data_IF_949690778128
#
_entry.id   IF_949690778128
#
_cell.length_a   1.000
_cell.length_b   1.000
_cell.length_c   1.000
_cell.angle_alpha   90.00
_cell.angle_beta   90.00
_cell.angle_gamma   90.00
#
_symmetry.space_group_name_H-M   'P 1'
#
loop_
_entity.id
_entity.type
_entity.pdbx_description
1 polymer ?
#
# COMPACT_ATOMS: atom_id res chain seq x y z
N UNK A 1 77.71 33.43 14.82
CA UNK A 1 76.71 34.67 13.74
C UNK A 1 77.39 34.23 12.68
N UNK A 2 76.37 33.61 11.63
CA UNK A 2 76.56 33.14 10.11
C UNK A 2 75.00 33.38 9.88
N UNK A 3 75.44 34.98 8.56
CA UNK A 3 74.00 35.17 8.13
C UNK A 3 73.99 34.70 7.14
N UNK A 4 73.19 34.43 6.51
CA UNK A 4 72.42 34.05 5.36
C UNK A 4 72.34 35.19 4.06
N UNK A 5 73.46 34.66 3.07
CA UNK A 5 73.59 35.04 1.48
C UNK A 5 71.78 35.58 0.93
N UNK A 6 71.27 36.61 0.53
CA UNK A 6 70.08 36.76 0.11
C UNK A 6 69.81 35.88 -1.13
N UNK A 7 68.61 35.70 -0.96
CA UNK A 7 67.74 34.73 -2.23
C UNK A 7 67.80 35.59 -3.70
N UNK A 8 67.77 34.39 -4.80
CA UNK A 8 67.58 34.94 -6.41
C UNK A 8 65.90 35.52 -6.43
N UNK A 9 66.00 36.41 -7.20
CA UNK A 9 64.27 36.53 -7.91
C UNK A 9 63.71 35.56 -8.61
N UNK A 10 62.72 35.04 -8.08
CA UNK A 10 61.82 33.91 -9.01
C UNK A 10 61.48 34.49 -10.16
N UNK A 11 61.78 33.89 -11.40
CA UNK A 11 60.76 34.12 -12.74
C UNK A 11 59.69 34.04 -12.83
N UNK A 12 58.48 34.79 -13.47
CA UNK A 12 57.42 35.17 -13.62
C UNK A 12 56.63 33.96 -14.02
N UNK A 13 55.69 33.06 -13.36
CA UNK A 13 55.04 31.89 -14.27
C UNK A 13 53.91 32.98 -14.98
N UNK A 14 53.61 32.23 -16.47
CA UNK A 14 52.44 32.39 -17.08
C UNK A 14 50.79 32.67 -16.42
N UNK A 15 50.21 33.46 -16.69
CA UNK A 15 48.86 33.28 -16.12
C UNK A 15 47.99 32.43 -17.53
N UNK A 16 47.30 31.66 -17.53
CA UNK A 16 46.33 31.15 -18.33
C UNK A 16 45.15 31.66 -18.94
N UNK A 17 44.94 31.75 -20.19
CA UNK A 17 44.14 32.32 -20.93
C UNK A 17 42.71 32.54 -20.37
N UNK A 18 41.97 32.87 -20.01
CA UNK A 18 40.56 33.58 -19.92
C UNK A 18 39.69 33.30 -21.10
N UNK A 19 38.56 31.85 -20.73
CA UNK A 19 37.69 31.89 -21.65
C UNK A 19 36.70 33.27 -22.60
N UNK A 20 36.92 33.27 -23.86
CA UNK A 20 36.16 34.28 -24.69
C UNK A 20 34.57 33.74 -24.66
N UNK A 21 33.88 34.63 -24.20
CA UNK A 21 32.45 34.59 -24.60
C UNK A 21 32.00 34.36 -26.27
N UNK A 22 31.38 33.16 -26.43
CA UNK A 22 30.90 33.55 -28.29
C UNK A 22 29.66 34.36 -28.37
N UNK A 23 29.76 34.71 -29.51
CA UNK A 23 28.61 36.24 -30.59
C UNK A 23 28.07 35.44 -30.98
N UNK A 24 26.68 36.09 -31.30
CA UNK A 24 25.98 35.34 -32.34
C UNK A 24 26.52 35.29 -33.43
N UNK A 25 26.02 34.17 -34.40
CA UNK A 25 26.21 34.30 -36.11
C UNK A 25 25.02 34.97 -36.36
N UNK A 26 25.45 35.89 -37.71
CA UNK A 26 24.63 36.35 -38.37
C UNK A 26 24.71 35.64 -39.77
N UNK A 27 23.58 35.08 -40.11
CA UNK A 27 23.29 34.17 -41.33
C UNK A 27 23.06 34.85 -42.85
N UNK A 28 24.27 35.46 -43.37
CA UNK A 28 23.71 35.90 -44.81
C UNK A 28 22.56 35.36 -45.63
N UNK A 29 21.89 36.02 -45.96
CA UNK A 29 20.99 35.78 -46.93
C UNK A 29 21.25 36.04 -48.92
N UNK A 30 21.62 34.52 -49.15
CA UNK A 30 22.32 34.68 -50.64
C UNK A 30 20.86 34.58 -51.40
N UNK A 31 20.63 35.64 -51.90
CA UNK A 31 19.43 35.69 -53.58
C UNK A 31 20.80 35.02 -54.76
N UNK A 32 19.57 33.66 -55.56
CA UNK A 32 20.03 33.29 -56.88
C UNK A 32 18.91 33.57 -57.51
N UNK A 33 18.72 34.17 -59.03
CA UNK A 33 17.40 33.75 -59.98
C UNK A 33 17.42 33.40 -61.07
N UNK A 34 16.00 33.12 -61.12
CA UNK A 34 15.45 33.12 -62.27
C UNK A 34 14.82 31.62 -62.86
N UNK A 35 13.47 31.68 -62.92
CA UNK A 35 12.83 31.40 -64.37
C UNK A 35 11.69 31.49 -63.99
N UNK A 36 10.50 32.19 -64.85
CA UNK A 36 9.45 32.42 -65.26
C UNK A 36 8.53 31.58 -65.19
N UNK A 37 7.33 31.94 -65.32
CA UNK A 37 5.95 31.33 -65.45
C UNK A 37 4.57 31.30 -64.33
N UNK A 38 4.03 32.38 -64.71
CA UNK A 38 2.39 32.89 -64.74
C UNK A 38 1.53 32.70 -63.12
N UNK A 39 0.36 34.10 -63.91
CA UNK A 39 -0.21 34.39 -62.91
C UNK A 39 -0.14 34.89 -61.18
N UNK A 40 -1.06 36.35 -61.19
CA UNK A 40 -1.12 37.02 -60.26
C UNK A 40 -2.23 36.36 -59.26
N UNK A 41 -1.87 36.26 -58.27
CA UNK A 41 -2.79 36.05 -56.98
C UNK A 41 -2.64 37.29 -56.10
N UNK A 42 -3.56 37.35 -55.90
CA UNK A 42 -3.76 38.62 -54.31
C UNK A 42 -3.80 37.92 -52.82
N UNK A 43 -2.63 37.84 -52.41
CA UNK A 43 -3.11 37.23 -51.01
C UNK A 43 -3.64 38.04 -50.12
N UNK A 44 -4.44 37.68 -49.60
CA UNK A 44 -5.23 38.38 -48.70
C UNK A 44 -5.46 37.25 -47.54
N UNK A 45 -5.03 37.88 -45.95
CA UNK A 45 -4.55 37.55 -44.55
C UNK A 45 -5.64 36.68 -44.49
N UNK A 46 -4.65 35.15 -43.69
CA UNK A 46 -5.15 34.58 -42.92
C UNK A 46 -6.34 34.44 -42.23
N UNK A 47 -7.53 33.41 -42.04
CA UNK A 47 -8.83 33.97 -40.71
C UNK A 47 -8.51 33.76 -39.50
N UNK A 48 -7.46 33.97 -39.14
CA UNK A 48 -7.19 33.98 -37.59
C UNK A 48 -7.02 35.51 -37.12
N UNK A 49 -7.86 36.17 -38.32
CA UNK A 49 -7.42 37.72 -37.37
C UNK A 49 -8.87 38.67 -37.24
N UNK A 50 -10.02 37.84 -38.01
CA UNK A 50 -11.11 38.39 -37.65
C UNK A 50 -12.04 38.21 -36.31
N UNK A 51 -11.94 38.88 -35.68
CA UNK A 51 -13.07 39.14 -34.24
C UNK A 51 -14.60 38.70 -34.92
N UNK A 52 -15.41 37.59 -34.24
CA UNK A 52 -16.52 37.28 -34.68
C UNK A 52 -17.86 37.94 -33.79
N UNK A 53 -18.34 38.99 -34.16
CA UNK A 53 -19.46 39.28 -33.10
C UNK A 53 -20.98 38.49 -33.83
N UNK A 54 -21.50 38.10 -33.08
CA UNK A 54 -23.08 37.15 -32.67
C UNK A 54 -23.80 37.30 -34.08
N UNK A 55 -23.94 35.83 -34.44
CA UNK A 55 -25.59 35.86 -35.15
C UNK A 55 -26.27 34.22 -34.61
N UNK A 56 -27.50 34.03 -34.12
CA UNK A 56 -28.03 32.55 -34.82
C UNK A 56 -28.33 31.35 -34.25
N UNK A 57 -29.25 31.21 -33.68
CA UNK A 57 -29.34 29.72 -33.06
C UNK A 57 -29.48 28.44 -34.34
N UNK A 58 -29.34 27.12 -34.11
CA UNK A 58 -29.92 26.15 -34.80
C UNK A 58 -29.79 24.70 -33.41
N UNK A 59 -31.15 24.33 -33.68
CA UNK A 59 -31.24 22.76 -32.60
C UNK A 59 -30.71 22.39 -32.05
N UNK A 60 -29.26 22.25 -30.93
CA UNK A 60 -28.81 21.06 -30.97
C UNK A 60 -29.46 20.12 -30.19
N UNK A 61 -28.88 18.71 -30.98
CA UNK A 61 -29.43 17.47 -30.18
C UNK A 61 -28.67 17.03 -29.35
N UNK A 62 -30.15 17.04 -27.53
CA UNK A 62 -29.28 16.81 -26.36
C UNK A 62 -27.99 15.76 -26.19
N UNK A 63 -27.50 16.21 -25.60
CA UNK A 63 -26.05 15.21 -25.47
C UNK A 63 -26.28 13.95 -24.66
N UNK A 64 -26.60 12.68 -25.02
CA UNK A 64 -26.30 11.78 -24.98
C UNK A 64 -25.88 11.59 -22.81
N UNK A 65 -25.28 11.97 -23.11
CA UNK A 65 -24.12 11.86 -21.49
C UNK A 65 -24.85 12.06 -20.09
N UNK A 66 -26.26 13.25 -20.21
CA UNK A 66 -26.69 13.94 -19.23
C UNK A 66 -27.75 12.68 -19.09
N UNK A 67 -28.38 11.71 -20.11
CA UNK A 67 -29.03 10.95 -20.18
C UNK A 67 -29.03 9.68 -18.93
N UNK A 68 -27.40 9.20 -19.62
CA UNK A 68 -26.60 8.23 -18.74
C UNK A 68 -26.67 8.73 -17.44
N UNK A 69 -26.33 9.90 -16.98
CA UNK A 69 -25.67 10.38 -15.72
C UNK A 69 -27.47 10.35 -15.05
N UNK A 70 -28.37 11.06 -15.30
CA UNK A 70 -29.74 10.93 -14.69
C UNK A 70 -30.54 9.47 -14.59
N UNK A 71 -29.98 8.37 -15.70
CA UNK A 71 -29.99 7.34 -15.36
C UNK A 71 -29.58 6.25 -14.40
N UNK A 72 -28.19 6.46 -14.50
CA UNK A 72 -27.30 5.97 -13.48
C UNK A 72 -27.71 6.20 -11.76
N UNK A 73 -28.02 7.83 -11.45
CA UNK A 73 -28.65 8.46 -10.24
C UNK A 73 -30.23 7.88 -9.83
N UNK A 74 -31.01 7.36 -10.93
CA UNK A 74 -31.97 6.69 -10.60
C UNK A 74 -32.10 5.25 -10.09
N UNK A 75 -30.35 4.51 -10.95
CA UNK A 75 -30.76 3.31 -10.43
C UNK A 75 -29.89 3.42 -8.82
N UNK A 76 -29.26 4.16 -8.50
CA UNK A 76 -28.67 4.06 -7.52
C UNK A 76 -29.75 4.43 -6.55
N UNK A 77 -30.52 5.35 -6.67
CA UNK A 77 -31.35 5.50 -5.68
C UNK A 77 -32.75 4.55 -5.54
N UNK A 78 -33.06 3.19 -6.47
CA UNK A 78 -33.67 2.56 -6.62
C UNK A 78 -33.04 1.48 -5.56
N UNK A 79 -31.52 1.15 -5.38
CA UNK A 79 -30.44 0.31 -5.20
C UNK A 79 -30.54 0.79 -3.25
N UNK A 80 -30.66 2.23 -3.25
CA UNK A 80 -30.42 2.31 -1.37
C UNK A 80 -31.91 2.25 -1.21
N UNK A 81 -33.15 2.10 -1.58
CA UNK A 81 -34.41 1.84 -1.55
C UNK A 81 -34.61 0.47 -1.25
N UNK A 82 -34.16 -0.23 -2.17
CA UNK A 82 -34.06 -1.74 -1.62
C UNK A 82 -33.17 -1.85 -0.56
N UNK A 83 -31.96 -1.34 -0.23
CA UNK A 83 -30.96 -1.97 0.69
C UNK A 83 -31.66 -1.38 2.12
N UNK A 84 -32.38 0.19 2.08
CA UNK A 84 -32.93 0.33 3.52
C UNK A 84 -34.45 -0.49 3.49
N UNK A 85 -35.23 -0.48 2.61
CA UNK A 85 -36.33 -1.61 2.74
C UNK A 85 -35.71 -3.06 3.54
N UNK A 86 -34.60 -3.64 2.66
CA UNK A 86 -34.45 -4.78 3.84
C UNK A 86 -33.75 -4.80 4.72
N UNK A 87 -32.63 -3.56 5.46
CA UNK A 87 -32.45 -3.12 6.82
C UNK A 87 -33.84 -2.84 7.38
N UNK A 88 -34.67 -1.94 7.20
CA UNK A 88 -36.07 -1.77 7.87
C UNK A 88 -36.67 -3.38 8.37
N UNK A 89 -36.58 -4.20 7.43
CA UNK A 89 -37.48 -5.62 7.42
C UNK A 89 -36.72 -6.55 8.04
N UNK A 90 -35.56 -6.39 8.57
CA UNK A 90 -34.66 -7.05 9.16
C UNK A 90 -34.62 -6.71 10.43
N UNK A 91 -34.83 -5.36 11.05
CA UNK A 91 -35.11 -4.40 12.15
C UNK A 91 -36.15 -4.49 12.57
N UNK A 92 -37.29 -5.19 11.79
CA UNK A 92 -38.63 -5.09 12.50
C UNK A 92 -38.49 -6.63 12.90
N UNK A 93 -37.89 -7.62 12.31
CA UNK A 93 -37.67 -8.95 12.54
C UNK A 93 -36.50 -9.17 14.21
N UNK A 94 -36.37 -8.60 14.28
CA UNK A 94 -35.82 -8.28 15.53
C UNK A 94 -36.60 -8.32 16.83
N UNK A 95 -37.37 -7.44 16.46
CA UNK A 95 -38.03 -5.84 17.79
C UNK A 95 -39.31 -7.67 18.05
N UNK A 96 -39.15 -8.22 17.43
CA UNK A 96 -40.19 -9.27 18.11
C UNK A 96 -40.29 -10.40 19.24
N UNK A 97 -39.85 -9.88 20.50
CA UNK A 97 -40.11 -11.42 21.44
C UNK A 97 -40.81 -12.29 21.09
N UNK A 98 -40.42 -13.61 21.08
CA UNK A 98 -41.71 -14.44 21.42
C UNK A 98 -41.76 -14.98 22.83
N UNK A 99 -43.16 -14.47 23.35
CA UNK A 99 -43.84 -14.82 24.89
C UNK A 99 -43.87 -16.18 25.13
N UNK A 100 -42.57 -16.58 25.93
CA UNK A 100 -42.70 -18.71 26.58
C UNK A 100 -43.98 -18.37 27.00
N UNK A 101 -45.06 -19.44 26.76
CA UNK A 101 -45.82 -20.24 27.35
C UNK A 101 -46.00 -21.52 27.04
N UNK A 102 -45.30 -22.06 28.86
CA UNK A 102 -45.12 -23.48 29.20
C UNK A 102 -46.38 -24.43 28.20
N UNK A 103 -45.93 -25.17 27.81
CA UNK A 103 -46.72 -26.59 27.76
C UNK A 103 -46.44 -27.75 26.78
N UNK A 104 -46.08 -28.67 27.52
CA UNK A 104 -46.22 -30.47 27.15
C UNK A 104 -45.27 -30.94 26.09
N UNK A 105 -44.37 -32.31 26.85
CA UNK A 105 -44.09 -33.20 26.52
C UNK A 105 -45.16 -33.87 25.33
N UNK A 106 -44.79 -34.31 24.58
CA UNK A 106 -45.33 -35.57 23.20
C UNK A 106 -44.19 -36.24 22.38
N UNK A 107 -43.92 -37.68 22.57
CA UNK A 107 -43.23 -38.62 22.16
C UNK A 107 -43.71 -38.87 21.36
N UNK A 108 -43.24 -39.09 19.88
CA UNK A 108 -43.15 -39.50 18.83
C UNK A 108 -42.14 -40.57 18.01
N UNK A 109 -42.02 -42.06 18.36
CA UNK A 109 -41.55 -42.53 17.74
C UNK A 109 -41.93 -43.15 16.45
N UNK A 110 -40.99 -43.05 15.23
CA UNK A 110 -41.59 -43.41 14.36
C UNK A 110 -39.79 -44.31 13.57
N UNK A 111 -40.16 -45.52 13.59
CA UNK A 111 -39.37 -46.39 12.99
C UNK A 111 -39.04 -46.52 11.15
N UNK A 112 -37.83 -46.79 10.37
CA UNK A 112 -37.60 -47.54 9.78
C UNK A 112 -36.86 -47.26 8.80
N UNK A 113 -35.94 -48.69 9.47
CA UNK A 113 -34.66 -49.47 8.16
C UNK A 113 -34.36 -48.94 7.33
N UNK A 114 -33.17 -49.01 6.39
CA UNK A 114 -31.87 -50.14 7.07
C UNK A 114 -31.18 -49.88 5.94
N UNK A 115 -29.92 -50.05 6.03
CA UNK A 115 -29.02 -50.88 5.55
C UNK A 115 -27.56 -50.54 6.54
N UNK A 116 -27.47 -51.93 6.58
CA UNK A 116 -25.78 -52.36 7.54
C UNK A 116 -24.67 -52.14 6.64
N UNK A 117 -23.31 -51.58 7.29
CA UNK A 117 -22.26 -52.65 7.43
C UNK A 117 -21.43 -52.03 8.86
N UNK A 118 -21.19 -53.34 9.93
CA UNK A 118 -21.26 -52.59 10.99
C UNK A 118 -19.59 -52.50 11.08
N UNK A 119 -18.99 -52.06 11.97
CA UNK A 119 -17.78 -51.91 13.26
C UNK A 119 -18.11 -51.16 14.36
N UNK A 120 -18.61 -52.50 15.60
CA UNK A 120 -18.90 -51.92 16.81
C UNK A 120 -17.79 -52.45 17.73
N UNK A 121 -16.90 -51.47 18.45
CA UNK A 121 -16.32 -52.14 19.46
C UNK A 121 -17.07 -51.29 20.98
N UNK A 122 -17.66 -52.34 21.37
CA UNK A 122 -17.97 -52.40 22.68
C UNK A 122 -17.29 -52.71 23.57
N UNK A 123 -16.90 -51.65 24.84
CA UNK A 123 -16.24 -52.15 25.89
C UNK A 123 -17.18 -52.28 27.03
N UNK A 124 -17.91 -53.22 27.02
CA UNK A 124 -18.37 -53.63 28.54
C UNK A 124 -17.25 -54.17 29.52
N UNK A 125 -17.58 -53.37 30.69
CA UNK A 125 -16.26 -53.60 31.81
C UNK A 125 -16.93 -54.47 32.64
N UNK A 126 -16.56 -56.13 32.72
CA UNK A 126 -16.79 -56.98 33.59
C UNK A 126 -15.29 -57.05 34.40
N UNK A 127 -15.53 -56.74 35.53
CA UNK A 127 -14.32 -57.08 36.68
C UNK A 127 -14.50 -58.39 37.13
N UNK A 128 -13.57 -59.47 36.48
CA UNK A 128 -13.53 -60.72 37.25
C UNK A 128 -11.84 -60.41 37.67
N UNK A 129 -11.73 -60.85 38.96
CA UNK A 129 -10.40 -60.91 39.43
C UNK A 129 -10.21 -62.75 39.60
N UNK A 130 -9.08 -62.56 38.30
CA UNK A 130 -8.93 -64.34 38.71
C UNK A 130 -7.30 -64.40 38.65
N UNK A 131 -6.71 -64.57 39.43
CA UNK A 131 -5.55 -65.01 40.01
C UNK A 131 -5.13 -66.48 39.64
N UNK A 132 -4.50 -66.81 37.95
CA UNK A 132 -4.05 -67.99 37.83
C UNK A 132 -2.16 -67.76 37.30
N UNK A 133 -1.46 -68.93 38.34
CA UNK A 133 -0.52 -68.56 37.89
C UNK A 133 0.45 -69.58 36.88
N UNK A 134 0.95 -69.28 35.74
CA UNK A 134 1.75 -69.89 34.97
C UNK A 134 2.92 -69.37 34.30
N UNK A 135 3.64 -69.96 34.90
CA UNK A 135 5.16 -70.12 34.66
C UNK A 135 5.64 -71.16 33.04
N UNK A 136 6.46 -69.89 32.74
CA UNK A 136 7.30 -70.31 31.09
C UNK A 136 8.54 -69.55 31.74
N UNK A 137 9.85 -70.20 31.97
CA UNK A 137 10.94 -69.65 32.12
C UNK A 137 12.01 -69.78 31.18
N UNK A 138 12.18 -68.50 31.20
CA UNK A 138 13.97 -68.29 29.65
C UNK A 138 14.39 -67.57 30.80
N UNK A 139 15.74 -68.36 31.22
CA UNK A 139 16.75 -67.70 31.72
C UNK A 139 17.91 -67.07 31.17
N UNK A 140 18.09 -65.99 30.61
CA UNK A 140 19.71 -65.40 30.69
C UNK A 140 19.93 -64.38 31.43
N UNK A 141 20.78 -64.39 32.70
CA UNK A 141 21.40 -64.15 33.67
C UNK A 141 22.70 -63.25 33.58
N UNK A 142 23.15 -62.09 33.14
CA UNK A 142 24.44 -61.93 33.50
C UNK A 142 24.54 -60.65 34.40
N UNK A 143 24.57 -61.04 35.56
CA UNK A 143 24.95 -59.76 36.46
C UNK A 143 26.12 -59.09 36.32
N UNK A 144 25.74 -57.38 36.51
CA UNK A 144 26.46 -56.69 37.61
C UNK A 144 26.49 -54.78 37.57
N UNK A 145 25.68 -54.01 38.07
CA UNK A 145 26.04 -53.47 39.63
C UNK A 145 24.69 -52.97 39.81
N UNK A 146 24.66 -53.14 41.39
CA UNK A 146 24.43 -51.99 42.57
C UNK A 146 24.23 -50.87 42.49
N UNK A 147 23.53 -49.78 42.17
CA UNK A 147 23.32 -49.29 43.68
C UNK A 147 21.80 -48.79 44.11
N UNK A 148 22.08 -48.64 45.00
CA UNK A 148 20.54 -48.58 46.41
C UNK A 148 19.86 -46.95 45.83
N UNK A 149 18.85 -46.86 46.13
CA UNK A 149 18.59 -45.74 47.13
C UNK A 149 16.92 -46.20 46.81
N UNK A 150 16.86 -46.16 48.50
CA UNK A 150 15.51 -46.56 49.35
C UNK A 150 14.81 -45.36 49.11
N UNK A 151 13.67 -44.66 48.54
CA UNK A 151 12.94 -43.59 49.02
C UNK A 151 11.60 -44.11 49.01
N UNK A 152 10.99 -44.88 50.39
CA UNK A 152 9.68 -45.15 51.01
C UNK A 152 8.76 -43.73 50.98
N UNK A 153 8.02 -43.67 49.77
CA UNK A 153 6.95 -42.83 49.94
C UNK A 153 4.97 -43.33 49.63
N UNK A 154 4.70 -43.04 50.45
CA UNK A 154 3.07 -43.82 50.64
C UNK A 154 2.50 -43.92 49.70
N UNK A 155 2.30 -44.81 49.23
CA UNK A 155 0.94 -45.08 48.18
C UNK A 155 -0.67 -44.81 48.68
N UNK A 156 -1.06 -43.62 49.18
CA UNK A 156 -2.24 -43.61 49.00
C UNK A 156 -2.96 -43.00 47.91
N UNK A 157 -3.54 -44.26 47.42
CA UNK A 157 -5.00 -43.79 46.59
C UNK A 157 -5.97 -43.07 46.84
N UNK A 158 -5.85 -41.58 46.68
CA UNK A 158 -6.95 -40.98 46.85
C UNK A 158 -7.85 -40.64 45.70
N UNK A 159 -8.33 -41.48 45.64
CA UNK A 159 -9.62 -42.21 44.35
C UNK A 159 -10.00 -40.47 44.19
N UNK A 160 -9.61 -39.30 43.14
CA UNK A 160 -9.87 -38.71 42.13
C UNK A 160 -9.92 -39.17 40.28
N UNK A 161 -10.92 -39.41 40.38
CA UNK A 161 -11.22 -39.95 38.60
C UNK A 161 -11.70 -38.20 37.69
N UNK A 162 -10.77 -37.49 37.63
CA UNK A 162 -10.97 -36.18 37.06
C UNK A 162 -10.12 -36.47 36.00
N UNK A 163 -10.52 -37.07 35.20
CA UNK A 163 -10.69 -37.40 33.35
C UNK A 163 -11.16 -35.92 33.53
N UNK A 164 -10.09 -34.75 33.86
CA UNK A 164 -10.04 -33.30 33.46
C UNK A 164 -9.56 -33.13 31.68
N UNK A 165 -10.27 -33.97 30.44
CA UNK A 165 -10.07 -33.78 29.21
C UNK A 165 -10.49 -32.29 29.20
N UNK A 166 -9.95 -31.51 29.29
CA UNK A 166 -10.00 -29.99 28.85
C UNK A 166 -10.31 -29.56 27.57
N UNK A 167 -10.77 -30.19 26.85
CA UNK A 167 -11.02 -29.62 25.31
C UNK A 167 -10.82 -28.49 25.47
N UNK A 168 -9.75 -27.48 25.54
CA UNK A 168 -9.54 -26.28 25.20
C UNK A 168 -9.95 -26.23 23.75
N UNK A 169 -11.03 -25.91 23.45
CA UNK A 169 -11.40 -25.53 22.49
C UNK A 169 -11.24 -23.94 22.49
N UNK A 170 -10.41 -23.39 21.91
CA UNK A 170 -9.31 -22.39 21.10
C UNK A 170 -10.45 -22.40 20.18
N UNK A 171 -11.62 -21.75 20.28
CA UNK A 171 -11.81 -21.16 19.25
C UNK A 171 -11.64 -19.59 19.56
N UNK A 172 -10.31 -19.56 19.53
CA UNK A 172 -9.37 -18.24 18.90
C UNK A 172 -10.53 -18.24 17.39
N UNK A 173 -11.56 -16.78 17.60
CA UNK A 173 -11.68 -16.03 16.57
C UNK A 173 -10.72 -15.96 15.66
N UNK A 174 -9.75 -16.23 14.86
CA UNK A 174 -8.54 -16.34 13.97
C UNK A 174 -9.52 -14.96 13.24
N UNK A 175 -8.78 -13.69 13.72
CA UNK A 175 -8.99 -12.56 12.82
C UNK A 175 -8.05 -13.23 11.72
N UNK A 176 -8.27 -13.71 10.42
CA UNK A 176 -7.69 -14.28 9.49
C UNK A 176 -6.90 -13.26 9.17
N UNK A 177 -5.16 -13.21 9.60
CA UNK A 177 -4.55 -11.90 8.85
C UNK A 177 -4.05 -12.41 7.35
N UNK A 178 -4.28 -11.34 6.61
CA UNK A 178 -4.15 -11.68 4.74
C UNK A 178 -2.53 -12.19 4.74
N UNK A 179 -2.86 -13.41 3.34
CA UNK A 179 -1.01 -13.56 3.53
C UNK A 179 -0.91 -12.98 1.96
N UNK A 180 0.60 -12.51 1.80
CA UNK A 180 0.90 -12.24 0.56
C UNK A 180 0.45 -13.68 -0.15
N UNK A 181 -0.25 -12.94 -1.87
CA UNK A 181 -0.89 -14.19 -2.64
C UNK A 181 0.68 -14.83 -3.07
N UNK A 182 0.34 -15.50 -3.97
CA UNK A 182 1.05 -16.65 -4.32
C UNK A 182 2.89 -15.82 -4.96
N UNK A 183 3.76 -16.29 -4.86
CA UNK A 183 5.54 -16.12 -4.92
C UNK A 183 5.70 -16.98 -5.77
N UNK A 184 6.08 -17.53 -6.48
CA UNK A 184 6.44 -18.84 -7.34
C UNK A 184 7.96 -19.11 -7.18
N UNK A 185 8.21 -17.72 -6.79
CA UNK A 185 9.97 -18.01 -6.75
C UNK A 185 11.04 -17.68 -5.97
N UNK A 186 9.99 -17.09 -5.05
CA UNK A 186 10.23 -16.54 -3.38
C UNK A 186 11.23 -15.33 -3.36
N UNK A 187 10.95 -14.33 -4.64
CA UNK A 187 11.98 -13.27 -4.72
C UNK A 187 11.18 -11.90 -3.80
N UNK A 188 10.12 -12.35 -2.62
CA UNK A 188 9.10 -11.36 -2.53
C UNK A 188 8.40 -10.34 -3.59
N UNK A 189 8.11 -10.98 -4.67
CA UNK A 189 7.15 -10.45 -5.63
C UNK A 189 6.02 -11.18 -5.96
N UNK A 190 5.01 -10.93 -5.53
CA UNK A 190 3.89 -11.73 -6.01
C UNK A 190 3.20 -11.97 -7.50
N UNK A 191 3.14 -13.35 -7.92
CA UNK A 191 2.96 -13.21 -8.97
C UNK A 191 2.29 -12.23 -9.79
N UNK A 192 0.83 -11.80 -9.19
CA UNK A 192 0.25 -10.59 -9.50
C UNK A 192 1.16 -9.31 -10.01
N UNK A 193 1.74 -9.02 -9.18
CA UNK A 193 2.86 -7.90 -9.02
C UNK A 193 4.25 -8.25 -10.30
N UNK A 194 4.74 -9.12 -10.34
CA UNK A 194 5.08 -9.69 -11.70
C UNK A 194 5.18 -9.14 -12.73
N UNK A 195 3.45 -9.32 -13.16
CA UNK A 195 2.99 -8.86 -14.42
C UNK A 195 3.08 -7.31 -14.35
N UNK A 196 3.07 -6.14 -13.50
CA UNK A 196 2.85 -4.68 -13.49
C UNK A 196 4.06 -4.45 -13.75
N UNK A 197 5.32 -5.28 -13.12
CA UNK A 197 6.64 -4.84 -12.97
C UNK A 197 7.53 -5.29 -14.48
N UNK A 198 6.87 -6.42 -14.78
CA UNK A 198 7.20 -6.92 -16.28
C UNK A 198 8.63 -8.00 -15.92
N UNK A 199 8.59 -8.49 -14.80
CA UNK A 199 9.14 -9.21 -14.63
C UNK A 199 8.82 -10.66 -14.60
N UNK A 200 9.37 -11.91 -14.31
CA UNK A 200 9.37 -13.35 -14.53
C UNK A 200 9.27 -14.17 -12.80
N UNK A 201 7.90 -14.49 -13.39
CA UNK A 201 7.26 -15.29 -12.37
C UNK A 201 7.97 -16.60 -11.81
N UNK A 202 9.24 -17.35 -12.60
CA UNK A 202 9.66 -18.20 -12.25
C UNK A 202 10.96 -18.25 -12.11
N UNK A 203 11.76 -16.81 -12.23
CA UNK A 203 12.75 -16.41 -11.88
C UNK A 203 13.49 -15.20 -11.09
N UNK A 204 13.92 -15.39 -10.04
CA UNK A 204 13.84 -14.53 -8.65
C UNK A 204 14.90 -12.88 -9.42
N UNK A 205 15.44 -13.09 -10.63
CA UNK A 205 16.41 -12.34 -11.37
C UNK A 205 15.91 -12.09 -12.76
N UNK A 206 14.99 -11.08 -12.85
CA UNK A 206 14.66 -11.17 -14.08
C UNK A 206 15.62 -10.61 -15.54
N UNK A 207 16.61 -9.75 -14.95
CA UNK A 207 17.23 -9.23 -15.87
C UNK A 207 18.65 -9.76 -15.85
N UNK A 208 18.79 -10.64 -14.56
CA UNK A 208 20.10 -11.54 -14.55
C UNK A 208 21.60 -10.28 -14.31
N UNK A 209 21.15 -9.35 -13.55
CA UNK A 209 22.09 -8.85 -12.97
C UNK A 209 22.77 -9.13 -11.51
N UNK A 210 22.26 -9.52 -11.01
CA UNK A 210 22.50 -10.34 -9.35
C UNK A 210 21.85 -9.98 -8.02
N UNK A 211 20.61 -9.05 -8.36
CA UNK A 211 19.96 -8.34 -7.44
C UNK A 211 18.12 -9.32 -7.91
N UNK A 212 17.66 -9.79 -7.04
CA UNK A 212 16.07 -10.06 -6.84
C UNK A 212 15.15 -8.82 -7.36
N UNK A 213 14.17 -9.35 -8.34
CA UNK A 213 13.19 -8.38 -8.16
C UNK A 213 12.50 -7.58 -7.35
N UNK A 214 11.86 -7.88 -6.65
CA UNK A 214 11.42 -7.76 -5.19
C UNK A 214 12.17 -6.45 -4.66
N UNK A 215 14.20 -6.84 -4.61
CA UNK A 215 14.51 -6.40 -3.91
C UNK A 215 15.20 -4.69 -4.52
N UNK A 216 15.08 -4.75 -5.59
CA UNK A 216 15.16 -4.04 -6.55
C UNK A 216 13.70 -3.26 -6.47
N UNK A 217 12.74 -3.43 -6.83
CA UNK A 217 11.79 -2.58 -6.42
C UNK A 217 11.80 -1.94 -4.82
N UNK A 218 12.21 -2.42 -4.00
CA UNK A 218 12.03 -1.93 -2.47
C UNK A 218 13.57 -0.96 -2.13
N UNK A 219 14.14 -1.26 -3.11
CA UNK A 219 15.73 -0.31 -2.76
C UNK A 219 15.48 0.89 -4.34
N UNK A 220 14.70 1.18 -4.88
CA UNK A 220 14.13 2.23 -5.91
C UNK A 220 15.06 1.70 -7.22
N UNK A 221 14.94 0.80 -7.61
CA UNK A 221 15.90 0.34 -8.63
C UNK A 221 15.11 -0.61 -9.88
N UNK A 222 15.13 -0.83 -10.94
CA UNK A 222 14.60 -0.96 -12.43
C UNK A 222 14.99 -2.98 -12.40
N UNK A 223 13.65 -3.33 -12.19
CA UNK A 223 13.88 -4.90 -11.94
C UNK A 223 13.87 -5.75 -13.51
N UNK A 224 14.05 -4.57 -14.67
CA UNK A 224 13.79 -5.41 -15.99
C UNK A 224 14.84 -4.47 -16.68
N UNK A 225 16.06 -3.89 -16.03
CA UNK A 225 16.96 -2.84 -16.62
C UNK A 225 18.25 -3.56 -15.77
N UNK A 226 19.02 -4.53 -16.35
CA UNK A 226 20.75 -5.10 -15.77
C UNK A 226 21.64 -4.20 -15.96
N UNK A 227 21.73 -3.20 -15.87
CA UNK A 227 22.48 -1.77 -15.26
C UNK A 227 22.00 -1.47 -14.13
N UNK A 228 23.31 -1.69 -13.16
CA UNK A 228 23.10 -1.35 -11.97
C UNK A 228 22.93 0.20 -11.17
N UNK A 229 22.36 0.91 -12.68
CA UNK A 229 22.73 2.38 -12.78
C UNK A 229 21.04 2.50 -12.50
N UNK A 230 19.97 1.70 -12.97
CA UNK A 230 18.75 1.80 -13.61
C UNK A 230 17.92 1.95 -12.27
N UNK A 231 17.24 3.62 -12.27
CA UNK A 231 16.48 3.93 -11.32
C UNK A 231 14.87 3.57 -11.81
N UNK A 232 14.44 3.22 -11.20
CA UNK A 232 12.99 3.13 -11.09
C UNK A 232 11.94 4.21 -11.38
N UNK A 233 12.82 5.38 -10.60
CA UNK A 233 11.47 6.58 -11.00
C UNK A 233 12.02 7.32 -12.56
N UNK A 234 13.17 6.57 -12.84
CA UNK A 234 13.40 6.82 -14.02
C UNK A 234 12.51 6.33 -15.69
N UNK A 235 12.18 4.88 -15.39
CA UNK A 235 11.61 3.98 -16.00
C UNK A 235 9.79 4.49 -16.10
N UNK A 236 9.51 5.36 -16.84
CA UNK A 236 8.04 5.87 -17.18
C UNK A 236 6.91 4.60 -17.61
N UNK A 237 8.00 3.64 -18.38
CA UNK A 237 7.24 2.38 -18.49
C UNK A 237 6.72 1.74 -17.08
N UNK A 238 7.45 1.32 -16.40
CA UNK A 238 6.83 0.86 -15.12
C UNK A 238 6.14 1.45 -14.12
N UNK A 239 6.71 2.39 -13.72
CA UNK A 239 6.36 4.17 -12.72
C UNK A 239 5.78 5.41 -13.28
N UNK A 240 4.49 5.91 -12.65
CA UNK A 240 3.98 6.98 -12.75
C UNK A 240 4.30 8.07 -11.63
N UNK A 241 4.40 9.24 -11.56
CA UNK A 241 4.69 10.28 -10.27
C UNK A 241 3.35 10.88 -9.98
N UNK A 242 2.94 10.82 -9.22
CA UNK A 242 1.96 11.56 -8.64
C UNK A 242 2.31 12.50 -7.66
N UNK A 243 1.95 13.84 -7.83
CA UNK A 243 2.35 15.29 -7.55
C UNK A 243 1.22 16.08 -7.08
N UNK A 244 1.19 15.80 -5.41
CA UNK A 244 0.34 16.67 -4.58
C UNK A 244 0.58 18.21 -3.94
N UNK A 245 0.50 18.94 -5.26
CA UNK A 245 1.18 19.97 -5.18
C UNK A 245 0.32 21.32 -3.38
N UNK A 246 -0.58 20.60 -3.06
CA UNK A 246 -1.73 21.39 -1.84
C UNK A 246 -0.88 20.51 -0.22
N UNK A 247 -0.56 19.88 -0.64
CA UNK A 247 0.31 18.77 0.32
C UNK A 247 1.66 18.64 0.45
N UNK A 248 2.26 19.02 -0.29
CA UNK A 248 3.99 19.03 -0.21
C UNK A 248 4.28 17.38 -1.12
N UNK A 249 3.69 16.68 -1.41
CA UNK A 249 4.36 15.45 -1.68
C UNK A 249 4.40 14.88 -3.05
N UNK A 250 5.13 14.39 -3.65
CA UNK A 250 5.26 13.70 -4.95
C UNK A 250 5.11 11.93 -4.16
N UNK A 251 5.17 11.15 -4.91
CA UNK A 251 4.61 9.70 -4.67
C UNK A 251 4.79 8.81 -5.68
N UNK A 252 5.64 7.83 -5.68
CA UNK A 252 5.71 6.75 -7.41
C UNK A 252 4.31 5.68 -7.18
N UNK A 253 4.10 5.53 -8.17
CA UNK A 253 2.94 4.36 -8.57
C UNK A 253 2.88 3.67 -9.77
N UNK A 254 2.80 2.24 -9.84
CA UNK A 254 2.38 1.66 -10.62
C UNK A 254 1.97 2.44 -11.89
N UNK A 255 2.91 2.63 -13.68
CA UNK A 255 2.13 3.13 -14.30
C UNK A 255 0.76 2.78 -15.05
N UNK A 256 0.75 1.41 -14.62
CA UNK A 256 -0.80 0.89 -14.81
C UNK A 256 -2.00 1.47 -14.06
N UNK A 257 -1.31 1.90 -12.97
CA UNK A 257 -2.93 1.80 -11.74
C UNK A 257 -3.52 3.38 -12.36
N UNK A 258 -4.49 3.75 -11.61
CA UNK A 258 -5.26 4.76 -11.86
C UNK A 258 -4.76 5.68 -10.35
N UNK A 259 -4.41 6.49 -10.57
CA UNK A 259 -4.33 7.68 -9.26
C UNK A 259 -4.87 8.92 -9.58
N UNK A 260 -5.78 9.21 -8.45
CA UNK A 260 -6.97 9.42 -8.24
C UNK A 260 -7.51 10.65 -7.25
N UNK A 261 -7.57 11.57 -7.05
CA UNK A 261 -8.04 12.23 -5.67
C UNK A 261 -10.23 11.96 -5.21
N UNK A 262 -9.41 11.13 -4.52
CA UNK A 262 -10.97 10.91 -4.16
C UNK A 262 -12.31 11.87 -4.21
N UNK A 263 -12.21 13.02 -3.94
CA UNK A 263 -13.01 14.08 -3.87
C UNK A 263 -12.52 15.38 -4.89
N UNK A 264 -13.47 15.63 -5.79
CA UNK A 264 -13.13 17.03 -6.49
C UNK A 264 -12.59 18.39 -5.69
N UNK A 265 -11.25 18.70 -5.93
CA UNK A 265 -10.76 19.52 -5.24
C UNK A 265 -10.90 19.75 -4.32
N UNK A 266 -10.39 18.34 -3.60
CA UNK A 266 -10.01 17.75 -2.37
C UNK A 266 -8.84 17.14 -2.35
N UNK A 267 -7.49 17.18 -2.40
CA UNK A 267 -6.40 16.12 -2.52
C UNK A 267 -5.90 15.66 -1.59
N UNK A 268 -6.59 15.95 -0.03
CA UNK A 268 -6.03 15.31 1.19
C UNK A 268 -6.61 13.90 1.08
N UNK A 269 -7.24 13.26 -0.04
CA UNK A 269 -7.15 11.52 -0.11
C UNK A 269 -7.03 11.32 -1.62
N UNK A 270 -5.60 10.30 -1.51
CA UNK A 270 -5.26 9.96 -2.66
C UNK A 270 -5.81 8.33 -2.92
N UNK A 271 -6.20 7.97 -3.99
CA UNK A 271 -6.26 6.35 -4.40
C UNK A 271 -5.75 5.90 -5.52
N UNK A 272 -4.82 4.88 -5.37
CA UNK A 272 -3.62 4.18 -5.92
C UNK A 272 -4.61 3.06 -6.68
N UNK A 273 -5.52 2.70 -7.48
CA UNK A 273 -5.89 1.66 -7.90
C UNK A 273 -5.35 0.63 -8.83
N UNK A 274 -5.37 -0.21 -8.96
CA UNK A 274 -5.32 -1.37 -9.98
C UNK A 274 -6.11 -1.57 -11.11
N UNK A 275 -5.57 -0.95 -12.49
CA UNK A 275 -6.22 -1.43 -13.96
C UNK A 275 -6.39 -2.51 -13.82
N UNK A 276 -6.10 -3.41 -13.22
CA UNK A 276 -6.39 -4.95 -13.49
C UNK A 276 -7.81 -5.30 -13.35
N UNK A 277 -8.97 -5.61 -13.15
CA UNK A 277 -10.14 -5.78 -12.59
C UNK A 277 -9.24 -6.85 -11.37
N UNK A 278 -8.92 -6.79 -10.16
CA UNK A 278 -8.83 -7.68 -9.01
C UNK A 278 -10.60 -7.67 -8.46
N UNK A 279 -10.73 -8.99 -8.40
CA UNK A 279 -12.04 -9.36 -7.87
C UNK A 279 -12.35 -8.60 -6.26
N UNK A 280 -11.23 -8.50 -5.83
CA UNK A 280 -11.23 -8.55 -4.12
C UNK A 280 -10.93 -6.70 -3.94
N UNK A 281 -11.24 -5.99 -5.09
CA UNK A 281 -11.22 -4.44 -4.70
C UNK A 281 -10.20 -3.71 -3.94
N UNK A 282 -9.01 -4.20 -4.45
CA UNK A 282 -7.74 -3.86 -2.89
C UNK A 282 -6.97 -2.93 -3.77
N UNK A 283 -6.60 -1.54 -3.11
CA UNK A 283 -6.06 -0.29 -3.69
C UNK A 283 -5.33 0.09 -2.31
N UNK A 284 -4.22 1.26 -2.54
CA UNK A 284 -3.88 1.87 -1.93
C UNK A 284 -4.37 3.24 -1.54
N UNK A 285 -4.45 3.46 -0.70
CA UNK A 285 -4.95 4.96 -0.33
C UNK A 285 -3.93 5.95 0.41
N UNK A 286 -3.64 7.46 -0.08
CA UNK A 286 -3.23 7.77 0.57
C UNK A 286 -3.66 9.08 1.29
N UNK A 287 -3.80 9.11 2.39
CA UNK A 287 -4.59 10.23 3.36
C UNK A 287 -3.60 11.52 4.04
N UNK A 288 -3.83 12.17 4.27
CA UNK A 288 -3.44 13.54 4.80
C UNK A 288 -3.87 13.90 5.94
N UNK A 289 -3.44 13.76 7.29
CA UNK A 289 -3.64 14.30 8.19
C UNK A 289 -3.17 15.92 8.83
N UNK A 290 -3.67 16.92 9.35
CA UNK A 290 -3.33 18.15 9.92
C UNK A 290 -1.98 17.23 11.22
N UNK A 291 -1.46 17.82 11.55
CA UNK A 291 0.29 18.16 12.22
C UNK A 291 0.27 19.31 13.02
N UNK A 292 -0.97 19.84 13.91
CA UNK A 292 -0.82 20.75 14.73
C UNK A 292 0.39 20.92 15.97
N UNK A 293 0.47 19.58 16.20
CA UNK A 293 1.46 19.13 16.94
C UNK A 293 2.89 19.31 16.45
N UNK A 294 3.04 18.88 15.13
CA UNK A 294 4.43 19.28 14.65
C UNK A 294 5.13 18.00 15.05
N UNK A 295 4.27 16.37 15.52
CA UNK A 295 4.98 15.00 16.10
C UNK A 295 5.76 14.75 14.23
N UNK A 296 6.99 13.73 15.20
CA UNK A 296 7.47 13.01 13.79
C UNK A 296 6.57 11.58 13.52
N UNK A 297 6.51 10.76 12.95
CA UNK A 297 5.60 9.88 12.51
C UNK A 297 5.67 8.85 13.14
N UNK A 298 6.94 8.57 14.10
CA UNK A 298 7.06 7.54 15.39
C UNK A 298 5.81 8.19 16.71
N UNK A 299 6.25 9.49 17.03
CA UNK A 299 5.31 10.38 17.51
C UNK A 299 3.94 9.86 18.07
N UNK A 300 3.51 10.40 16.54
CA UNK A 300 2.34 10.33 16.22
C UNK A 300 2.01 9.32 16.56
N UNK A 301 2.50 7.76 15.47
CA UNK A 301 2.15 6.66 16.10
C UNK A 301 1.58 6.45 17.13
N UNK A 302 2.91 6.74 18.07
CA UNK A 302 3.33 6.22 19.64
C UNK A 302 1.54 6.96 20.51
N UNK A 303 1.65 7.98 20.11
CA UNK A 303 0.43 8.50 20.57
C UNK A 303 -0.87 8.24 20.58
N UNK A 304 -0.96 8.04 19.53
CA UNK A 304 -2.55 7.61 18.56
C UNK A 304 -3.10 6.72 18.61
N UNK A 305 -2.04 5.48 18.80
CA UNK A 305 -2.40 3.68 18.64
C UNK A 305 -2.17 3.40 20.17
N UNK A 306 -1.23 3.99 21.11
CA UNK A 306 -1.17 4.12 22.55
C UNK A 306 -0.05 2.87 22.94
N UNK A 307 0.64 2.46 21.59
CA UNK A 307 1.90 1.12 21.65
C UNK A 307 3.26 2.03 22.00
N UNK A 308 3.91 1.03 22.39
CA UNK A 308 5.36 1.31 22.80
C UNK A 308 6.07 1.40 21.56
N UNK A 309 7.06 2.37 22.23
CA UNK A 309 8.09 2.93 20.31
C UNK A 309 8.55 1.59 20.19
N UNK A 310 9.70 0.64 21.43
CA UNK A 310 10.41 -0.12 21.32
C UNK A 310 9.57 -0.85 20.42
N UNK A 311 8.14 -1.45 20.17
CA UNK A 311 7.47 -2.49 19.56
C UNK A 311 7.66 -2.16 17.88
N UNK A 312 7.80 -0.55 17.45
CA UNK A 312 7.54 -0.18 16.23
C UNK A 312 8.85 -0.18 15.09
N UNK A 313 8.38 -0.92 13.82
CA UNK A 313 9.16 -0.44 12.69
C UNK A 313 8.62 0.41 11.75
N UNK A 314 10.49 1.32 11.49
CA UNK A 314 11.11 2.26 11.00
C UNK A 314 11.15 1.65 9.82
N UNK A 315 11.17 2.42 8.70
CA UNK A 315 11.58 2.57 7.12
C UNK A 315 12.21 3.45 7.50
N UNK A 316 12.86 4.08 5.47
CA UNK A 316 13.46 5.25 5.05
C UNK A 316 12.83 5.10 3.85
N UNK A 317 12.79 6.61 3.59
CA UNK A 317 12.56 6.33 1.87
C UNK A 317 13.42 6.81 1.07
N UNK A 318 13.09 6.56 -0.34
CA UNK A 318 14.15 6.81 -1.01
C UNK A 318 14.78 8.56 -1.16
N UNK A 319 13.55 8.96 -0.57
CA UNK A 319 14.34 10.89 -0.63
C UNK A 319 15.16 10.77 0.90
N UNK A 320 14.84 9.54 2.10
CA UNK A 320 15.64 9.70 3.21
C UNK A 320 15.18 10.09 3.75
N UNK A 321 13.34 10.03 4.29
CA UNK A 321 12.83 10.48 5.23
C UNK A 321 12.57 9.52 5.77
N UNK A 322 12.41 9.13 7.26
CA UNK A 322 11.84 8.50 8.42
C UNK A 322 10.34 7.92 8.72
N UNK A 323 10.17 7.12 8.21
CA UNK A 323 8.31 6.67 8.62
C UNK A 323 8.24 5.63 9.44
N UNK A 324 6.99 5.32 9.82
CA UNK A 324 6.76 4.26 10.85
C UNK A 324 5.44 3.22 10.12
N UNK A 325 5.74 1.95 10.63
CA UNK A 325 4.78 1.01 10.08
C UNK A 325 3.69 0.89 11.04
N UNK A 326 2.70 0.91 10.76
CA UNK A 326 1.50 0.15 11.70
C UNK A 326 1.89 -0.92 12.01
N UNK A 327 1.36 -1.71 13.41
CA UNK A 327 1.47 -2.91 14.11
C UNK A 327 1.05 -3.83 13.20
N UNK A 328 0.28 -3.53 12.66
CA UNK A 328 -0.66 -4.65 11.83
C UNK A 328 -0.12 -4.52 10.48
N UNK A 329 0.90 -3.68 10.19
CA UNK A 329 1.66 -3.98 8.79
C UNK A 329 1.08 -3.10 7.21
N UNK A 330 -0.40 -2.75 7.70
CA UNK A 330 -1.40 -1.67 6.38
C UNK A 330 -1.20 -0.88 6.37
N UNK A 331 -0.58 -0.15 7.06
CA UNK A 331 -0.55 1.68 6.97
C UNK A 331 1.15 1.80 7.12
N UNK A 332 1.79 2.49 6.00
CA UNK A 332 2.38 3.55 6.82
C UNK A 332 2.94 4.97 6.91
N UNK A 333 3.33 5.29 7.92
CA UNK A 333 3.33 6.87 8.19
C UNK A 333 4.59 7.88 7.80
N UNK A 334 4.21 8.49 7.79
CA UNK A 334 5.10 9.61 7.64
C UNK A 334 5.08 11.34 7.71
N UNK A 335 5.75 11.94 8.40
CA UNK A 335 5.22 13.24 8.68
C UNK A 335 6.41 14.37 8.32
N UNK A 336 5.90 15.52 8.13
CA UNK A 336 6.19 16.69 8.29
C UNK A 336 5.91 17.73 9.34
N UNK A 337 6.18 18.94 9.44
CA UNK A 337 5.87 19.85 10.53
C UNK A 337 4.79 20.31 10.64
N UNK A 338 3.91 19.99 9.38
CA UNK A 338 2.43 20.61 8.64
C UNK A 338 1.34 19.26 8.71
N UNK A 339 2.10 18.02 8.86
CA UNK A 339 1.01 17.29 8.06
C UNK A 339 1.69 15.75 8.37
N UNK A 340 0.26 15.10 8.46
CA UNK A 340 1.31 13.21 8.62
C UNK A 340 0.41 13.25 7.51
N UNK A 341 1.06 11.63 6.85
CA UNK A 341 1.17 10.82 5.55
C UNK A 341 0.71 9.56 5.87
N UNK A 342 -0.57 9.02 5.92
CA UNK A 342 -0.97 7.39 5.61
C UNK A 342 -1.33 6.97 4.78
N UNK A 343 -0.21 6.52 4.34
CA UNK A 343 -0.50 5.48 2.75
C UNK A 343 -0.94 4.07 3.56
N UNK A 344 -2.06 3.44 3.24
CA UNK A 344 -2.54 2.59 3.65
C UNK A 344 -3.04 1.50 2.43
N UNK A 345 -2.64 0.49 2.61
CA UNK A 345 -3.10 -0.47 2.00
C UNK A 345 -4.37 -1.34 2.63
N UNK A 346 -5.32 -1.28 1.21
CA UNK A 346 -6.89 -1.72 1.40
C UNK A 346 -7.52 -3.09 0.80
N UNK A 347 -7.77 -3.84 1.22
CA UNK A 347 -7.94 -5.43 0.58
C UNK A 347 -9.36 -6.00 1.11
N UNK A 348 -9.68 -5.26 1.32
CA UNK A 348 -11.41 -5.56 1.65
C UNK A 348 -11.50 -6.56 2.75
N UNK A 349 -11.99 -7.74 2.58
CA UNK A 349 -12.61 -9.00 2.44
C UNK A 349 -11.78 -10.33 2.44
N UNK A 350 -10.34 -9.90 1.19
CA UNK A 350 -9.35 -10.81 0.84
C UNK A 350 -8.87 -11.38 2.13
N UNK A 351 -8.58 -12.30 1.60
CA UNK A 351 -7.88 -13.62 2.53
C UNK A 351 -6.06 -13.45 2.01
N UNK A 352 -5.58 -13.06 0.83
CA UNK A 352 -4.56 -12.92 0.01
C UNK A 352 -4.31 -11.10 -0.57
N UNK A 353 -2.97 -10.66 -0.06
CA UNK A 353 -2.57 -9.27 -0.78
C UNK A 353 -2.12 -9.76 -1.87
N UNK A 354 -2.13 -9.21 -3.03
CA UNK A 354 -2.37 -9.17 -4.15
C UNK A 354 -0.93 -8.39 -4.76
N UNK A 355 -0.60 -7.36 -3.72
CA UNK A 355 0.20 -5.87 -3.98
C UNK A 355 1.17 -5.93 -2.80
N UNK A 356 1.75 -6.37 -1.84
CA UNK A 356 2.22 -6.51 -0.77
C UNK A 356 3.42 -5.23 -1.23
N UNK A 357 4.49 -5.79 -2.09
CA UNK A 357 5.51 -5.02 -2.30
C UNK A 357 5.03 -3.66 -3.33
N UNK A 358 4.47 -3.61 -3.79
CA UNK A 358 3.65 -2.16 -4.73
C UNK A 358 3.63 -1.75 -3.35
N UNK A 359 2.69 -1.93 -2.15
CA UNK A 359 2.48 -1.50 -1.24
C UNK A 359 3.32 -0.73 -0.87
N UNK A 360 4.46 -1.26 0.18
CA UNK A 360 5.96 -0.76 0.51
C UNK A 360 6.26 -0.03 -0.59
N UNK A 361 6.50 -0.48 -1.57
CA UNK A 361 7.69 0.84 -2.97
C UNK A 361 6.64 2.21 -2.75
N UNK A 362 5.36 2.46 -2.57
CA UNK A 362 4.80 3.17 -2.72
C UNK A 362 5.06 3.97 -1.56
N UNK A 363 5.43 3.24 -0.28
CA UNK A 363 5.14 3.98 0.63
C UNK A 363 6.78 4.23 1.15
N UNK A 364 7.52 3.99 0.17
CA UNK A 364 9.03 4.24 -0.05
C UNK A 364 9.17 5.41 -0.52
N UNK A 365 8.75 5.21 -1.92
CA UNK A 365 8.98 6.35 -2.67
C UNK A 365 8.33 8.20 -2.58
N UNK A 366 7.36 8.26 -1.10
CA UNK A 366 7.13 9.33 -0.73
C UNK A 366 8.34 10.25 -0.54
N UNK A 367 8.20 11.13 -0.93
CA UNK A 367 9.00 12.50 -1.47
C UNK A 367 8.15 13.96 -0.83
N UNK A 368 8.97 14.09 0.54
CA UNK A 368 8.07 15.25 1.04
C UNK A 368 8.84 16.48 0.37
N UNK A 369 7.92 17.47 -0.47
CA UNK A 369 8.65 18.63 -0.70
C UNK A 369 8.38 19.66 0.26
N UNK A 370 9.25 20.85 0.22
CA UNK A 370 9.29 22.04 0.97
C UNK A 370 8.15 22.48 0.46
N UNK A 371 7.29 23.69 0.85
CA UNK A 371 6.00 24.15 1.01
C UNK A 371 6.88 25.46 -0.01
N UNK A 372 6.36 25.21 -1.64
CA UNK A 372 6.26 26.60 -2.67
C UNK A 372 5.65 27.65 -1.33
N UNK A 373 6.71 28.71 -1.11
CA UNK A 373 6.19 29.80 -0.30
C UNK A 373 5.52 30.35 -0.76
N UNK A 374 3.97 30.64 -0.19
CA UNK A 374 2.90 31.49 -0.37
C UNK A 374 3.25 32.29 -1.22
N UNK A 375 3.41 32.95 -2.03
CA UNK A 375 3.47 34.20 -2.94
C UNK A 375 2.40 35.29 -1.79
N UNK A 376 2.23 35.54 -0.70
CA UNK A 376 1.08 36.26 -0.26
C UNK A 376 1.18 37.63 -1.30
N UNK A 377 0.09 37.83 -1.81
CA UNK A 377 -0.56 38.46 -2.72
C UNK A 377 -0.87 40.09 -2.15
N UNK A 378 -0.73 40.09 -0.91
CA UNK A 378 -1.21 41.13 0.06
C UNK A 378 -0.44 42.05 0.57
N UNK A 379 1.06 42.17 0.07
CA UNK A 379 1.90 43.45 0.32
C UNK A 379 1.91 44.27 -0.68
N UNK A 380 0.81 44.76 -0.55
CA UNK A 380 0.90 46.37 -1.45
C UNK A 380 -0.37 47.08 -1.41
N UNK A 381 -0.91 47.56 -0.02
CA UNK A 381 -0.97 49.31 -0.54
C UNK A 381 -1.39 49.43 1.61
N UNK A 382 -0.33 49.84 1.71
CA UNK A 382 0.11 51.04 2.63
C UNK A 382 1.23 51.91 2.94
N UNK A 383 2.06 51.92 1.80
CA UNK A 383 3.27 52.58 1.69
C UNK A 383 2.91 54.42 0.62
N UNK A 384 1.67 54.65 0.37
CA UNK A 384 1.45 55.57 -0.11
C UNK A 384 0.29 56.43 0.54
N UNK A 385 0.44 56.94 1.50
CA UNK A 385 -0.34 57.69 1.86
C UNK A 385 0.03 58.63 3.46
N UNK A 386 1.29 59.02 3.05
CA UNK A 386 2.07 60.14 4.71
C UNK A 386 3.26 60.73 4.00
N UNK A 387 2.87 61.52 2.48
CA UNK A 387 3.20 62.78 2.00
C UNK A 387 2.60 63.69 1.88
N UNK A 388 1.65 64.43 2.09
CA UNK A 388 0.73 65.58 1.75
C UNK A 388 -0.16 66.13 3.29
N UNK A 389 1.17 66.52 3.69
CA UNK A 389 0.30 67.40 4.78
C UNK A 389 1.35 68.20 5.63
N UNK A 390 2.17 68.79 5.05
CA UNK A 390 2.86 70.29 5.56
C UNK A 390 3.58 71.25 3.89
N UNK A 391 2.70 72.24 3.80
CA UNK A 391 2.84 73.40 2.93
C UNK A 391 1.96 74.39 3.37
#
# INVERSE_FOLDING_TARGET
>A
MDFPSPSQPTSPQPVPPQPVQPQPVQIPVQSHPGAMGTDEQVYTMPEKFIPATQAAAVPTKRPKKMVTIILIVVIVLAVLGIIGGVLFYVLRMMNDEPVVTDAQNAVVVNTNNANTVANVNVNENDNVNVNENANENENVNEDTNENVNANANDNINAVVNENANTNANTNTATTEVPVPGKDTDEDSLTNDEEKIWGTKADLPDSDSDGYTDGVEILAGYDPTNATSAGRLADNAALVGTFANDDYNYTVLYPTDWLAEALAEGDNSEVLLTPNTLDLAGQYIAITVIENPTGFTAVDWYVDTANVDEADLITFITFAGATGVWSTDGTTAYLANTDYIYAVSYRYGSSTELFFPTSFEMVAKSLTLTEPKKRQNSNDNTNAANANEAES
#
